data_IF_589385585419
#
_entry.id   IF_589385585419
#
_cell.length_a   1.000
_cell.length_b   1.000
_cell.length_c   1.000
_cell.angle_alpha   90.00
_cell.angle_beta   90.00
_cell.angle_gamma   90.00
#
_symmetry.space_group_name_H-M   'P 1'
#
loop_
_entity.id
_entity.type
_entity.pdbx_description
1 polymer ?
#
# COMPACT_ATOMS: atom_id res chain seq x y z
N UNK A 1 34.22 -14.72 -1.63
CA UNK A 1 32.59 -13.54 -2.17
C UNK A 1 31.77 -14.39 -1.90
N UNK A 2 30.91 -13.64 -0.86
CA UNK A 2 29.56 -14.44 -0.46
C UNK A 2 28.30 -14.53 -1.49
N UNK A 3 27.93 -15.63 -1.43
CA UNK A 3 26.67 -16.34 -1.89
C UNK A 3 25.82 -15.66 -2.04
N UNK A 4 25.33 -14.88 -0.78
CA UNK A 4 24.42 -13.38 -0.34
C UNK A 4 24.44 -12.29 -1.56
N UNK A 5 25.59 -11.88 -1.90
CA UNK A 5 25.38 -10.67 -2.88
C UNK A 5 24.91 -11.44 -4.54
N UNK A 6 25.50 -12.35 -4.69
CA UNK A 6 24.63 -13.26 -5.60
C UNK A 6 23.30 -13.20 -5.75
N UNK A 7 22.52 -13.40 -4.53
CA UNK A 7 20.92 -13.00 -4.46
C UNK A 7 20.76 -12.14 -4.33
N UNK A 8 21.38 -10.88 -3.71
CA UNK A 8 20.73 -9.55 -4.18
C UNK A 8 20.93 -9.01 -5.60
N UNK A 9 21.90 -9.27 -6.50
CA UNK A 9 22.44 -9.07 -7.92
C UNK A 9 21.17 -9.71 -8.93
N UNK A 10 20.60 -10.84 -8.61
CA UNK A 10 19.78 -11.74 -9.16
C UNK A 10 18.50 -10.96 -9.61
N UNK A 11 18.10 -10.40 -8.42
CA UNK A 11 16.70 -9.87 -8.04
C UNK A 11 16.24 -9.27 -9.30
N UNK A 12 15.36 -9.82 -10.00
CA UNK A 12 15.06 -8.66 -10.97
C UNK A 12 14.03 -8.36 -10.39
N UNK A 13 13.62 -7.05 -10.71
CA UNK A 13 13.04 -5.83 -10.23
C UNK A 13 11.26 -6.03 -10.47
N UNK A 14 10.68 -6.40 -9.70
CA UNK A 14 9.05 -6.80 -10.14
C UNK A 14 8.59 -5.95 -11.03
N UNK A 15 8.05 -6.14 -12.17
CA UNK A 15 7.14 -5.35 -13.23
C UNK A 15 5.83 -4.87 -12.37
N UNK A 16 5.34 -3.80 -12.65
CA UNK A 16 4.87 -3.19 -11.37
C UNK A 16 3.54 -2.49 -12.41
N UNK A 17 2.15 -3.01 -12.24
CA UNK A 17 1.28 -2.43 -13.52
C UNK A 17 0.37 -1.81 -12.51
N UNK A 18 -0.03 -0.59 -13.23
CA UNK A 18 -1.03 0.67 -13.01
C UNK A 18 -2.17 0.09 -12.44
N UNK A 19 -2.81 0.62 -11.60
CA UNK A 19 -4.73 -0.42 -11.16
C UNK A 19 -5.26 0.15 -12.05
N UNK A 20 -5.46 0.91 -12.72
CA UNK A 20 -6.46 1.06 -14.12
C UNK A 20 -6.19 -0.08 -14.99
N UNK A 21 -4.51 -0.28 -15.69
CA UNK A 21 -4.21 -1.07 -16.27
C UNK A 21 -5.09 -2.72 -15.84
N UNK A 22 -4.32 -2.98 -14.88
CA UNK A 22 -5.21 -4.32 -13.83
C UNK A 22 -6.35 -4.27 -14.28
N UNK A 23 -7.31 -3.72 -13.75
CA UNK A 23 -8.78 -3.62 -14.12
C UNK A 23 -9.40 -3.76 -15.52
N UNK A 24 -8.77 -3.12 -16.33
CA UNK A 24 -8.63 -3.15 -17.87
C UNK A 24 -8.60 -4.17 -18.41
N UNK A 25 -7.54 -5.37 -17.61
CA UNK A 25 -7.10 -6.95 -18.01
C UNK A 25 -8.21 -7.62 -17.28
N UNK A 26 -8.33 -7.44 -15.97
CA UNK A 26 -9.42 -8.31 -15.31
C UNK A 26 -10.82 -8.25 -15.87
N UNK A 27 -11.45 -7.12 -16.14
CA UNK A 27 -12.77 -6.64 -16.93
C UNK A 27 -12.59 -7.66 -18.49
N UNK A 28 -11.26 -7.47 -19.07
CA UNK A 28 -11.34 -8.40 -20.67
C UNK A 28 -11.47 -9.94 -20.45
N UNK A 29 -11.13 -10.06 -19.14
CA UNK A 29 -10.85 -11.20 -18.37
C UNK A 29 -12.39 -12.38 -18.26
N UNK A 30 -13.09 -11.50 -17.70
CA UNK A 30 -14.38 -11.39 -16.94
C UNK A 30 -15.53 -11.19 -18.02
N UNK A 31 -15.36 -11.00 -19.52
CA UNK A 31 -16.28 -10.53 -20.68
C UNK A 31 -16.09 -11.62 -21.72
N UNK A 32 -14.52 -12.37 -21.18
CA UNK A 32 -14.46 -13.53 -21.96
C UNK A 32 -14.36 -13.82 -23.59
N UNK A 33 -14.42 -12.58 -24.54
CA UNK A 33 -14.16 -12.28 -25.51
C UNK A 33 -12.90 -12.82 -26.16
N UNK A 34 -11.85 -12.98 -25.16
CA UNK A 34 -10.57 -13.28 -25.58
C UNK A 34 -9.98 -14.51 -24.82
N UNK A 35 -9.58 -15.51 -25.78
CA UNK A 35 -8.25 -16.84 -24.43
C UNK A 35 -7.62 -16.17 -23.81
N UNK A 36 -7.29 -16.99 -23.23
CA UNK A 36 -5.94 -17.16 -22.24
C UNK A 36 -4.97 -16.81 -22.79
N UNK A 37 -4.57 -17.54 -24.08
CA UNK A 37 -3.49 -17.08 -24.85
C UNK A 37 -3.23 -16.07 -25.36
N UNK A 38 -4.66 -15.51 -26.10
CA UNK A 38 -4.29 -14.39 -26.72
C UNK A 38 -4.21 -13.02 -25.63
N UNK A 39 -5.16 -13.03 -24.37
CA UNK A 39 -4.68 -12.21 -23.20
C UNK A 39 -3.38 -11.91 -22.91
N UNK A 40 -2.47 -12.85 -22.66
CA UNK A 40 -1.11 -13.04 -22.46
C UNK A 40 -0.41 -12.45 -23.86
N UNK A 41 -0.74 -12.56 -24.97
CA UNK A 41 0.26 -11.77 -26.01
C UNK A 41 -0.51 -10.83 -26.16
N UNK A 42 -1.36 -9.87 -25.78
CA UNK A 42 -2.11 -8.81 -26.11
C UNK A 42 -1.90 -8.28 -25.26
N UNK A 43 -1.77 -8.04 -23.64
CA UNK A 43 -1.23 -7.72 -22.27
C UNK A 43 -0.11 -7.67 -21.86
N UNK A 44 1.37 -8.50 -22.61
CA UNK A 44 2.10 -9.16 -22.42
C UNK A 44 2.38 -9.13 -20.71
N UNK A 45 1.04 -9.81 -20.24
CA UNK A 45 0.86 -10.76 -18.97
C UNK A 45 0.79 -11.97 -18.73
N UNK A 46 1.45 -12.10 -17.49
CA UNK A 46 1.32 -14.10 -17.54
C UNK A 46 0.17 -14.48 -16.86
N UNK A 47 -0.44 -16.02 -17.51
CA UNK A 47 -2.08 -16.42 -17.24
C UNK A 47 -2.28 -16.13 -16.00
N UNK A 48 -1.88 -16.59 -14.67
CA UNK A 48 -1.49 -16.27 -13.79
C UNK A 48 -2.04 -15.14 -12.77
N UNK A 49 -0.96 -14.37 -13.49
CA UNK A 49 -1.59 -12.69 -12.65
C UNK A 49 -3.14 -12.44 -13.31
N UNK A 50 -3.44 -12.75 -14.70
CA UNK A 50 -5.07 -12.47 -15.16
C UNK A 50 -5.77 -12.86 -14.40
N UNK A 51 -5.54 -14.34 -14.46
CA UNK A 51 -6.48 -14.89 -13.17
C UNK A 51 -6.88 -14.25 -11.92
N UNK A 52 -5.44 -14.19 -11.25
CA UNK A 52 -5.51 -13.24 -10.13
C UNK A 52 -6.38 -11.98 -9.98
N UNK A 53 -6.27 -11.51 -11.20
CA UNK A 53 -6.55 -9.81 -11.20
C UNK A 53 -8.00 -10.22 -11.19
N UNK A 54 -8.81 -11.19 -12.03
CA UNK A 54 -10.27 -11.85 -12.08
C UNK A 54 -10.73 -11.67 -11.10
N UNK A 55 -10.08 -12.72 -10.07
CA UNK A 55 -10.44 -12.82 -8.74
C UNK A 55 -10.62 -11.52 -7.99
N UNK A 56 -9.93 -10.67 -8.14
CA UNK A 56 -9.79 -9.98 -6.96
C UNK A 56 -11.02 -8.58 -7.56
N UNK A 57 -10.96 -8.51 -8.70
CA UNK A 57 -11.80 -7.66 -9.54
C UNK A 57 -13.34 -8.42 -9.00
N UNK A 58 -13.58 -9.43 -8.91
CA UNK A 58 -15.40 -10.23 -8.51
C UNK A 58 -15.23 -10.35 -7.17
N UNK A 59 -13.85 -10.39 -6.50
CA UNK A 59 -13.98 -10.30 -4.88
C UNK A 59 -14.67 -8.77 -4.56
N UNK A 60 -14.04 -7.84 -5.40
CA UNK A 60 -14.33 -6.55 -4.46
C UNK A 60 -15.20 -6.26 -5.37
N UNK A 61 -15.91 -6.15 -6.16
CA UNK A 61 -17.06 -5.76 -6.80
C UNK A 61 -18.51 -5.85 -5.92
N UNK A 62 -18.62 -6.82 -5.10
CA UNK A 62 -19.25 -6.47 -4.27
C UNK A 62 -19.49 -5.44 -3.18
N UNK A 63 -17.79 -4.94 -3.11
CA UNK A 63 -17.55 -3.58 -2.02
C UNK A 63 -17.87 -2.63 -3.05
N UNK A 64 -17.57 -2.20 -4.24
CA UNK A 64 -17.96 -1.36 -4.94
C UNK A 64 -19.38 -0.66 -5.15
N UNK A 65 -19.91 -1.57 -4.47
CA UNK A 65 -21.70 -1.42 -4.56
C UNK A 65 -22.36 -1.42 -3.55
N UNK A 66 -21.61 -2.18 -2.68
CA UNK A 66 -22.05 -2.13 -1.06
C UNK A 66 -21.55 -0.92 -0.15
N UNK A 67 -20.45 -0.22 -0.67
CA UNK A 67 -19.46 0.57 0.03
C UNK A 67 -19.78 2.30 -0.40
N UNK A 68 -20.42 2.45 -1.42
CA UNK A 68 -20.53 3.77 -1.12
C UNK A 68 -20.99 4.76 0.45
N UNK A 69 -21.18 4.37 1.18
CA UNK A 69 -21.39 4.60 2.59
C UNK A 69 -20.36 4.75 3.90
N UNK A 70 -19.73 4.11 3.80
CA UNK A 70 -18.79 3.69 5.14
C UNK A 70 -17.35 3.93 4.61
N UNK A 71 -17.08 4.25 3.71
CA UNK A 71 -15.46 4.43 3.29
C UNK A 71 -14.99 6.07 3.82
N UNK A 72 -16.38 6.73 3.44
CA UNK A 72 -15.93 8.24 3.82
C UNK A 72 -16.34 8.66 5.40
N UNK A 73 -17.23 7.86 6.00
CA UNK A 73 -17.52 8.69 7.47
C UNK A 73 -16.54 8.58 8.16
N UNK A 74 -15.73 6.61 7.65
CA UNK A 74 -14.78 6.16 9.04
C UNK A 74 -13.89 7.51 8.80
N UNK A 75 -13.53 8.38 7.58
CA UNK A 75 -12.20 9.39 7.94
C UNK A 75 -12.17 10.41 8.42
N UNK A 76 -13.25 11.36 8.85
CA UNK A 76 -13.25 12.60 9.54
C UNK A 76 -12.93 12.51 10.96
N UNK A 77 -13.47 11.80 11.40
CA UNK A 77 -13.86 11.48 13.04
C UNK A 77 -12.43 10.80 13.62
N UNK A 78 -11.61 9.89 12.86
CA UNK A 78 -10.55 9.26 13.09
C UNK A 78 -9.83 10.08 12.62
N UNK A 79 -9.78 10.78 11.38
CA UNK A 79 -8.36 12.10 10.86
C UNK A 79 -8.78 13.16 12.49
N UNK A 80 -9.69 12.95 13.12
CA UNK A 80 -9.49 14.42 14.18
C UNK A 80 -9.24 13.91 15.36
N UNK A 81 -9.66 12.60 15.48
CA UNK A 81 -8.91 11.72 17.03
C UNK A 81 -7.24 11.80 16.70
N UNK A 82 -6.93 11.23 15.35
CA UNK A 82 -5.22 11.06 15.24
C UNK A 82 -4.75 12.44 15.43
N UNK A 83 -5.12 13.89 14.82
CA UNK A 83 -4.77 15.37 15.04
C UNK A 83 -4.51 15.10 16.51
N UNK A 84 -5.71 14.76 17.29
CA UNK A 84 -5.76 15.41 18.65
C UNK A 84 -4.49 14.69 19.51
N UNK A 85 -4.57 13.41 18.91
CA UNK A 85 -3.39 12.49 19.57
C UNK A 85 -2.27 12.88 19.13
N UNK A 86 -1.81 13.42 17.93
CA UNK A 86 -0.48 13.92 17.18
C UNK A 86 -0.11 15.07 18.32
N UNK A 87 -1.18 16.13 18.27
CA UNK A 87 -1.06 17.10 19.56
C UNK A 87 -0.92 16.50 20.78
N UNK A 88 -1.23 16.24 21.30
CA UNK A 88 -1.34 15.70 22.87
C UNK A 88 0.69 14.92 23.03
N UNK A 89 0.64 13.64 21.77
CA UNK A 89 2.21 13.13 21.74
C UNK A 89 3.04 14.46 21.61
N UNK A 90 3.24 15.26 20.96
CA UNK A 90 3.88 16.48 20.99
C UNK A 90 3.88 17.80 21.83
N UNK A 91 2.72 17.76 22.51
CA UNK A 91 2.99 18.73 23.39
C UNK A 91 4.01 17.62 25.12
N UNK A 92 3.49 16.57 24.93
CA UNK A 92 4.34 15.43 26.01
C UNK A 92 5.64 15.43 25.64
N UNK A 93 6.18 15.60 24.41
CA UNK A 93 7.53 15.00 23.95
C UNK A 93 8.38 16.66 24.23
N UNK A 94 7.46 17.73 23.77
CA UNK A 94 7.80 19.29 24.56
C UNK A 94 8.36 19.15 25.56
N UNK A 95 7.41 18.54 26.48
CA UNK A 95 7.53 18.83 27.91
C UNK A 95 8.73 17.79 28.57
N UNK A 96 9.09 16.98 28.28
CA UNK A 96 9.39 15.84 28.63
C UNK A 96 11.14 16.33 28.07
N UNK A 97 11.34 16.49 27.01
CA UNK A 97 12.37 17.71 26.16
C UNK A 97 13.05 18.99 27.25
N UNK A 98 11.73 19.56 27.58
CA UNK A 98 12.27 20.70 28.61
C UNK A 98 12.84 20.29 30.01
N UNK A 99 12.22 18.80 30.76
CA UNK A 99 12.75 18.15 31.95
C UNK A 99 13.98 17.88 31.86
N UNK A 100 14.23 17.08 30.38
CA UNK A 100 15.58 16.67 29.78
C UNK A 100 16.41 17.73 30.01
N UNK A 101 16.42 18.38 29.00
CA UNK A 101 17.64 19.98 29.21
C UNK A 101 18.00 20.52 30.55
N UNK A 102 16.80 20.72 31.32
CA UNK A 102 17.24 21.07 32.73
C UNK A 102 17.87 19.84 33.86
N UNK A 103 17.64 18.60 33.66
CA UNK A 103 18.21 17.85 34.11
C UNK A 103 19.72 17.17 33.58
N UNK A 104 19.93 16.93 32.68
CA UNK A 104 21.14 16.69 31.43
C UNK A 104 21.81 17.62 30.61
N UNK A 105 21.13 18.78 30.38
CA UNK A 105 21.55 19.75 29.59
C UNK A 105 21.58 19.51 28.24
N UNK A 106 21.36 20.34 27.28
CA UNK A 106 21.36 20.07 25.77
C UNK A 106 21.47 18.64 25.01
N UNK A 107 20.45 18.08 24.05
CA UNK A 107 20.53 17.21 23.44
C UNK A 107 21.96 17.23 22.46
N UNK A 108 23.10 16.23 23.26
CA UNK A 108 24.08 15.96 22.76
C UNK A 108 25.71 16.34 23.52
N UNK A 109 25.63 16.99 24.61
CA UNK A 109 26.75 16.77 25.49
C UNK A 109 26.73 15.00 26.02
N UNK A 110 27.36 15.16 25.28
CA UNK A 110 28.22 13.48 25.71
C UNK A 110 29.53 13.82 26.99
N UNK A 111 28.87 13.21 28.07
CA UNK A 111 29.94 13.30 29.13
C UNK A 111 30.77 11.93 29.09
#
# INVERSE_FOLDING_TARGET
MSVTLWREAMRRKRRTHSPEFKAKVALAACQGDLTMAEMVKKFDVHANQITEWKKQLLSNAPDVFGKAAQQTEASDETIEQLHAKIGRLTMENDFLERGLERIHGPRGKKW
#
